data_IF_265629200952
#
_entry.id   IF_265629200952
#
_cell.length_a   1.000
_cell.length_b   1.000
_cell.length_c   1.000
_cell.angle_alpha   90.00
_cell.angle_beta   90.00
_cell.angle_gamma   90.00
#
_symmetry.space_group_name_H-M   'P 1'
#
loop_
_entity.id
_entity.type
_entity.pdbx_description
1 polymer ?
#
# COMPACT_ATOMS: atom_id res chain seq x y z
N UNK A 1 -12.58 6.89 5.73
CA UNK A 1 -11.14 5.99 6.06
C UNK A 1 -11.09 4.81 6.64
N UNK A 2 -12.03 4.62 7.79
CA UNK A 2 -12.09 3.46 8.12
C UNK A 2 -13.39 2.52 7.81
N UNK A 3 -14.38 3.00 7.26
CA UNK A 3 -15.18 2.27 6.41
C UNK A 3 -14.72 2.07 5.60
N UNK A 4 -14.00 2.42 4.13
CA UNK A 4 -13.23 1.87 3.44
C UNK A 4 -12.41 0.67 3.07
N UNK A 5 -12.19 0.59 4.42
CA UNK A 5 -10.82 -0.43 4.73
C UNK A 5 -11.48 -1.69 5.62
N UNK A 6 -12.56 -1.50 6.18
CA UNK A 6 -13.83 -2.38 6.57
C UNK A 6 -14.54 -2.74 5.62
N UNK A 7 -14.77 -1.77 4.56
CA UNK A 7 -15.66 -2.41 3.22
C UNK A 7 -15.09 -3.29 2.22
N UNK A 8 -13.28 -2.45 2.32
CA UNK A 8 -13.03 -2.98 1.00
C UNK A 8 -12.62 -4.46 1.30
N UNK A 9 -12.53 -4.86 -0.61
CA UNK A 9 -11.95 -6.21 -0.51
C UNK A 9 -10.40 -6.06 -1.41
N UNK A 10 -10.61 -8.02 -1.42
CA UNK A 10 -9.11 -8.30 -2.09
C UNK A 10 -7.75 -8.63 -0.71
N UNK A 11 -6.51 -8.59 -1.54
CA UNK A 11 -5.86 -8.43 -0.64
C UNK A 11 -5.53 -7.55 0.44
N UNK A 12 -4.61 -7.78 1.66
CA UNK A 12 -4.46 -6.27 2.41
C UNK A 12 -4.37 -5.35 2.30
N UNK A 13 -2.70 -5.63 1.08
CA UNK A 13 -1.89 -4.60 0.39
C UNK A 13 -3.25 -3.87 -0.35
N UNK A 14 -4.23 -4.19 -1.36
CA UNK A 14 -4.52 -3.97 -1.69
C UNK A 14 -5.78 -2.87 -1.06
N UNK A 15 -6.48 -3.34 -0.12
CA UNK A 15 -7.41 -2.65 0.85
C UNK A 15 -6.76 -1.47 1.61
N UNK A 16 -5.26 -1.42 1.62
CA UNK A 16 -4.58 -0.38 2.24
C UNK A 16 -4.47 0.47 1.71
N UNK A 17 -4.07 0.34 -0.01
CA UNK A 17 -4.07 1.32 -0.65
C UNK A 17 -4.78 2.12 -1.30
N UNK A 18 -6.34 1.52 -1.06
CA UNK A 18 -7.99 1.81 -1.64
C UNK A 18 -8.51 2.74 -0.76
N UNK A 19 -7.88 2.11 0.65
CA UNK A 19 -8.31 3.41 2.14
C UNK A 19 -7.53 4.59 1.74
N UNK A 20 -6.03 4.24 1.41
CA UNK A 20 -5.78 5.81 1.50
C UNK A 20 -6.32 6.99 0.02
N UNK A 21 -6.86 6.11 -0.91
CA UNK A 21 -7.35 6.75 -2.02
C UNK A 21 -8.57 7.45 -1.78
N UNK A 22 -9.36 6.76 -0.78
CA UNK A 22 -11.07 6.91 -0.39
C UNK A 22 -10.66 8.19 0.99
N UNK A 23 -9.23 8.18 1.70
CA UNK A 23 -9.01 9.67 2.80
C UNK A 23 -8.76 10.71 1.86
N UNK A 24 -7.81 10.25 1.06
CA UNK A 24 -7.66 11.37 0.04
C UNK A 24 -8.74 12.12 -0.55
N UNK A 25 -9.96 11.35 -1.20
CA UNK A 25 -10.74 12.14 -1.54
C UNK A 25 -11.81 12.82 -0.61
N UNK A 26 -11.76 12.07 0.53
CA UNK A 26 -12.86 12.69 1.48
C UNK A 26 -11.98 14.25 2.32
N UNK A 27 -10.91 14.51 1.14
CA UNK A 27 -10.70 15.71 1.88
C UNK A 27 -9.19 15.78 2.59
N UNK A 28 -8.43 14.23 2.65
CA UNK A 28 -6.78 14.44 2.99
C UNK A 28 -6.27 14.95 3.67
N UNK A 29 -5.21 15.05 3.85
CA UNK A 29 -4.73 16.00 4.94
C UNK A 29 -4.65 17.34 4.47
N UNK A 30 -4.63 18.42 5.46
CA UNK A 30 -4.74 19.65 5.49
C UNK A 30 -3.82 20.46 4.60
N UNK A 31 -2.53 19.90 5.21
CA UNK A 31 -1.58 20.54 4.42
C UNK A 31 -0.93 20.39 2.98
N UNK A 32 -2.31 19.36 2.53
CA UNK A 32 -1.49 18.31 1.08
C UNK A 32 -1.26 16.70 1.11
N UNK A 33 -0.44 16.40 0.46
CA UNK A 33 0.42 15.33 0.08
C UNK A 33 1.64 15.49 -0.54
N UNK A 34 2.27 14.45 -0.19
CA UNK A 34 4.05 14.92 -0.62
C UNK A 34 4.41 13.27 -1.11
N UNK A 35 4.18 13.14 0.23
CA UNK A 35 4.70 11.40 0.14
C UNK A 35 3.79 10.29 0.37
N UNK A 36 3.88 8.61 0.34
CA UNK A 36 2.82 7.71 0.75
C UNK A 36 3.91 6.28 0.92
N UNK A 37 3.55 5.94 1.66
CA UNK A 37 4.24 4.42 2.21
C UNK A 37 3.42 3.63 2.84
N UNK A 38 3.66 2.02 2.16
CA UNK A 38 3.02 1.07 2.13
C UNK A 38 4.06 -0.04 3.30
N UNK A 39 3.81 -0.57 4.43
CA UNK A 39 4.95 -1.64 4.85
C UNK A 39 3.64 -3.12 5.42
N UNK A 40 3.83 -3.91 4.59
CA UNK A 40 2.67 -5.26 5.36
C UNK A 40 4.17 -5.67 5.83
N UNK A 41 3.97 -6.53 7.20
CA UNK A 41 4.95 -7.45 7.57
C UNK A 41 3.65 -9.27 8.20
N UNK A 42 4.71 -9.88 7.70
CA UNK A 42 3.61 -11.38 8.62
C UNK A 42 3.58 -11.28 9.66
N UNK A 43 2.35 -11.70 10.07
CA UNK A 43 1.93 -12.19 11.60
C UNK A 43 2.74 -12.89 12.32
N UNK A 44 3.72 -14.28 12.22
CA UNK A 44 4.45 -14.72 12.54
C UNK A 44 5.91 -14.25 12.04
N UNK A 45 6.68 -13.92 13.01
CA UNK A 45 8.23 -14.06 12.57
C UNK A 45 9.00 -15.23 11.87
N UNK A 46 9.87 -14.67 11.11
CA UNK A 46 10.79 -16.13 10.65
C UNK A 46 12.07 -16.17 11.65
N UNK A 47 12.21 -15.05 12.21
CA UNK A 47 13.48 -15.13 12.52
C UNK A 47 14.85 -14.24 11.79
N UNK A 48 13.97 -13.97 10.66
CA UNK A 48 15.06 -13.57 9.50
C UNK A 48 13.98 -12.19 9.03
N UNK A 49 13.79 -11.15 9.36
CA UNK A 49 13.19 -9.54 9.63
C UNK A 49 12.99 -9.51 7.51
N UNK A 50 14.06 -9.70 6.97
CA UNK A 50 13.36 -9.29 5.68
C UNK A 50 12.74 -10.22 4.93
N UNK A 51 12.89 -11.67 5.66
CA UNK A 51 11.90 -12.51 4.91
C UNK A 51 10.65 -12.44 5.24
N UNK A 52 10.34 -11.57 6.15
CA UNK A 52 8.69 -11.47 6.69
C UNK A 52 8.31 -10.02 6.13
N UNK A 53 8.84 -9.21 5.28
CA UNK A 53 8.45 -8.05 4.71
C UNK A 53 7.24 -8.61 3.49
N UNK A 54 6.22 -8.80 3.25
CA UNK A 54 5.17 -8.55 2.25
C UNK A 54 5.00 -7.98 1.33
N UNK A 55 5.22 -6.35 1.47
CA UNK A 55 4.94 -5.32 1.00
C UNK A 55 6.27 -4.56 1.62
N UNK A 56 6.72 -3.58 1.02
CA UNK A 56 7.66 -2.10 1.24
C UNK A 56 7.31 -1.48 0.10
N UNK A 57 6.53 -0.52 0.00
CA UNK A 57 7.02 0.90 -1.50
C UNK A 57 6.39 1.83 -0.37
N UNK A 58 6.78 2.88 -1.23
CA UNK A 58 7.43 4.08 -0.46
C UNK A 58 7.88 4.86 -1.53
N UNK A 59 6.96 6.22 -1.03
CA UNK A 59 7.23 7.04 -3.11
C UNK A 59 7.84 8.43 -1.32
N UNK A 60 8.77 9.20 -1.28
CA UNK A 60 9.23 10.18 -1.16
C UNK A 60 8.91 11.48 -1.29
N UNK A 61 8.66 11.69 -2.36
CA UNK A 61 8.20 13.20 -3.16
C UNK A 61 7.45 12.57 -4.01
N UNK A 62 6.19 13.09 -4.69
CA UNK A 62 5.09 12.93 -5.73
C UNK A 62 3.73 13.94 -5.42
N UNK A 63 3.83 14.53 -6.33
CA UNK A 63 2.68 15.34 -6.54
C UNK A 63 1.26 14.64 -6.37
N UNK A 64 1.06 13.12 -6.65
CA UNK A 64 0.36 12.56 -6.64
C UNK A 64 0.25 11.52 -5.80
N UNK A 65 1.46 10.96 -4.51
CA UNK A 65 1.76 9.88 -4.32
C UNK A 65 0.92 8.67 -3.98
N UNK A 66 -0.28 8.75 -3.00
CA UNK A 66 -0.95 7.48 -2.90
C UNK A 66 -1.55 6.84 -4.79
N UNK A 67 -1.31 7.85 -5.50
CA UNK A 67 -1.91 7.17 -7.23
C UNK A 67 -0.69 6.49 -7.37
N UNK A 68 0.41 6.95 -7.32
CA UNK A 68 2.05 6.75 -7.35
C UNK A 68 2.07 4.92 -6.69
N UNK A 69 1.61 5.55 -5.97
CA UNK A 69 1.58 3.69 -4.73
C UNK A 69 1.24 3.04 -5.49
N UNK A 70 -0.37 2.74 -5.53
CA UNK A 70 -0.96 2.33 -6.57
C UNK A 70 -0.39 1.64 -7.99
N UNK A 71 -0.07 2.52 -8.64
CA UNK A 71 0.98 2.02 -9.84
C UNK A 71 2.20 1.54 -9.27
N UNK A 72 2.72 1.41 -8.46
CA UNK A 72 3.81 0.79 -8.12
C UNK A 72 2.97 -0.80 -7.56
N UNK A 73 2.38 -0.43 -6.30
CA UNK A 73 1.45 -1.79 -6.05
C UNK A 73 1.03 -2.66 -7.27
N UNK A 74 0.57 -2.68 -8.51
CA UNK A 74 0.51 -3.17 -9.46
C UNK A 74 1.32 -3.81 -10.09
N UNK A 75 2.88 -3.33 -10.03
CA UNK A 75 4.00 -3.70 -10.77
C UNK A 75 4.52 -4.92 -9.55
N UNK A 76 4.40 -4.52 -8.35
CA UNK A 76 4.79 -5.31 -7.00
C UNK A 76 3.96 -6.81 -7.20
N UNK A 77 2.84 -6.96 -7.45
CA UNK A 77 1.63 -7.90 -7.80
C UNK A 77 2.16 -8.67 -8.87
N UNK A 78 2.33 -7.89 -10.25
CA UNK A 78 2.82 -8.54 -10.96
C UNK A 78 4.16 -9.26 -11.24
N UNK A 79 5.15 -8.61 -10.04
CA UNK A 79 6.54 -9.43 -10.54
C UNK A 79 6.46 -10.61 -8.79
N UNK A 80 5.10 -11.01 -8.30
CA UNK A 80 5.07 -11.51 -7.42
C UNK A 80 4.38 -12.75 -8.15
N UNK A 81 3.54 -12.42 -8.55
CA UNK A 81 2.62 -13.41 -9.67
C UNK A 81 4.07 -13.88 -10.53
N UNK A 82 4.78 -13.72 -11.31
CA UNK A 82 5.94 -14.03 -12.60
C UNK A 82 6.49 -14.95 -11.29
N UNK A 83 7.09 -14.44 -10.16
CA UNK A 83 7.59 -15.43 -9.20
C UNK A 83 7.13 -16.68 -8.83
N UNK A 84 6.09 -16.86 -8.76
CA UNK A 84 5.10 -17.85 -8.29
C UNK A 84 5.31 -19.00 -9.61
N UNK A 85 5.54 -18.65 -10.75
CA UNK A 85 5.62 -19.71 -11.73
C UNK A 85 6.38 -20.15 -11.96
#
# INVERSE_FOLDING_TARGET
MAEAFESGSGSLVERLVNTLEAAEEAGGDLRGRQSAALLVVKTKPSGKPWKDIVCNLRIEDHPNPVEELKRLLRLHNAYQHAKKR
#
